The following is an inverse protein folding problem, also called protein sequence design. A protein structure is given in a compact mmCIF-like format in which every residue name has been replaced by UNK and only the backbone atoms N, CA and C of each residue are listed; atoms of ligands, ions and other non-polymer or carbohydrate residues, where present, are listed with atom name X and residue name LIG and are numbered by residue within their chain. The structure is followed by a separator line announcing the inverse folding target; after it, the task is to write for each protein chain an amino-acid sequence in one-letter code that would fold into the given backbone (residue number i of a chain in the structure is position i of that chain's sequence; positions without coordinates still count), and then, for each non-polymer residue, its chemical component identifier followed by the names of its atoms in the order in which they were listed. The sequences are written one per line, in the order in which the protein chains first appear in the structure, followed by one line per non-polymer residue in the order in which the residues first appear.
data_IF_350954457817
#
_entry.id   IF_350954457817
#
_cell.length_a   1.000
_cell.length_b   1.000
_cell.length_c   1.000
_cell.angle_alpha   90.00
_cell.angle_beta   90.00
_cell.angle_gamma   90.00
#
_symmetry.space_group_name_H-M   'P 1'
#
loop_
_entity.id
_entity.type
_entity.pdbx_description
1 polymer ?
#
# COMPACT_ATOMS: atom_id res chain seq x y z
N UNK A 1 21.27 -39.95 -32.66
CA UNK A 1 22.06 -39.21 -31.79
C UNK A 1 22.74 -40.11 -30.42
N UNK A 2 23.95 -39.42 -30.15
CA UNK A 2 24.23 -40.28 -29.18
C UNK A 2 23.79 -39.59 -27.89
N UNK A 3 23.83 -40.34 -26.51
CA UNK A 3 22.76 -40.36 -25.36
C UNK A 3 23.46 -38.89 -24.85
N UNK A 4 24.78 -38.48 -24.87
CA UNK A 4 25.05 -36.70 -24.45
C UNK A 4 24.37 -36.17 -25.35
N UNK A 5 24.09 -36.03 -26.40
CA UNK A 5 23.38 -34.80 -27.31
C UNK A 5 22.03 -34.77 -26.60
N UNK A 6 21.24 -36.12 -26.18
CA UNK A 6 20.01 -35.90 -25.89
C UNK A 6 19.80 -35.52 -24.28
N UNK A 7 20.72 -35.88 -23.84
CA UNK A 7 20.95 -34.85 -22.16
C UNK A 7 21.19 -33.38 -22.30
N UNK A 8 21.95 -32.87 -23.27
CA UNK A 8 22.18 -31.81 -23.24
C UNK A 8 20.54 -30.67 -23.77
N UNK A 9 20.22 -31.14 -24.87
CA UNK A 9 18.93 -30.53 -25.39
C UNK A 9 17.81 -30.65 -24.63
N UNK A 10 17.65 -31.78 -23.71
CA UNK A 10 16.74 -31.67 -22.50
C UNK A 10 16.98 -31.14 -21.26
N UNK A 11 18.46 -30.79 -20.61
CA UNK A 11 18.78 -29.88 -19.98
C UNK A 11 18.46 -28.22 -20.81
N UNK A 12 18.78 -28.00 -21.82
CA UNK A 12 18.64 -26.51 -22.12
C UNK A 12 16.89 -26.58 -22.56
N UNK A 13 16.16 -27.39 -22.73
CA UNK A 13 14.64 -27.41 -22.58
C UNK A 13 14.49 -27.07 -21.76
N UNK A 14 14.75 -27.63 -20.20
CA UNK A 14 14.44 -27.41 -19.16
C UNK A 14 14.64 -25.87 -18.51
N UNK A 15 15.91 -25.87 -18.86
CA UNK A 15 16.46 -24.56 -18.34
C UNK A 15 15.76 -23.01 -18.97
N UNK A 16 15.31 -23.26 -20.14
CA UNK A 16 14.31 -21.89 -21.00
C UNK A 16 12.99 -22.09 -20.38
N UNK A 17 12.23 -23.57 -20.20
CA UNK A 17 11.10 -23.52 -19.73
C UNK A 17 11.00 -22.84 -17.67
N UNK A 18 11.87 -23.26 -17.44
CA UNK A 18 12.25 -22.44 -15.43
C UNK A 18 12.72 -21.42 -15.95
N UNK A 19 13.42 -20.51 -17.10
CA UNK A 19 13.19 -19.13 -17.15
C UNK A 19 12.07 -18.34 -17.53
N UNK A 20 11.32 -19.33 -18.81
CA UNK A 20 10.40 -18.60 -18.67
C UNK A 20 8.68 -18.72 -17.76
N UNK A 21 9.41 -19.72 -16.63
CA UNK A 21 8.38 -19.50 -15.51
C UNK A 21 8.60 -18.49 -14.62
N UNK A 22 9.94 -18.36 -14.79
CA UNK A 22 10.51 -17.36 -13.56
C UNK A 22 9.83 -15.46 -14.45
N UNK A 23 9.83 -15.63 -15.47
CA UNK A 23 9.81 -14.42 -16.40
C UNK A 23 7.93 -13.84 -16.03
N UNK A 24 7.72 -15.39 -16.33
CA UNK A 24 5.92 -15.00 -15.81
C UNK A 24 5.70 -15.33 -14.75
N UNK A 25 6.26 -15.54 -12.98
CA UNK A 25 6.18 -15.33 -12.14
C UNK A 25 6.79 -13.31 -11.96
N UNK A 26 7.93 -13.70 -12.17
CA UNK A 26 8.06 -12.10 -12.00
C UNK A 26 7.65 -11.10 -12.23
N UNK A 27 6.57 -11.27 -14.13
CA UNK A 27 6.42 -10.65 -15.33
C UNK A 27 4.92 -10.30 -13.93
N UNK A 28 4.32 -11.49 -13.48
CA UNK A 28 3.49 -11.62 -13.03
C UNK A 28 3.47 -11.01 -11.40
N UNK A 29 4.25 -11.28 -11.03
CA UNK A 29 4.37 -10.63 -9.52
C UNK A 29 5.01 -8.96 -9.53
N UNK A 30 5.65 -8.43 -10.65
CA UNK A 30 5.41 -6.58 -11.07
C UNK A 30 4.27 -6.37 -11.63
N UNK A 31 3.26 -7.10 -11.63
CA UNK A 31 1.65 -6.52 -11.67
C UNK A 31 1.48 -7.07 -10.47
N UNK A 32 2.01 -7.46 -9.18
CA UNK A 32 1.38 -7.52 -8.05
C UNK A 32 2.24 -6.31 -6.81
N UNK A 33 3.01 -5.50 -7.62
CA UNK A 33 3.46 -4.25 -6.76
C UNK A 33 2.05 -3.44 -6.81
N UNK A 34 1.51 -3.48 -5.57
CA UNK A 34 0.73 -2.45 -5.17
C UNK A 34 0.74 -0.80 -5.64
N UNK A 35 0.07 -0.59 -6.19
CA UNK A 35 -0.26 1.16 -6.29
C UNK A 35 -0.02 1.45 -5.01
N UNK A 36 0.79 2.70 -5.38
CA UNK A 36 0.55 3.73 -3.73
C UNK A 36 -1.14 4.19 -3.35
N UNK A 37 -1.21 3.46 -2.36
CA UNK A 37 -2.53 3.81 -1.55
C UNK A 37 -3.16 5.35 -1.88
N UNK A 38 -4.11 5.05 -2.92
CA UNK A 38 -4.97 6.56 -2.80
C UNK A 38 -5.16 7.05 -1.43
N UNK A 39 -4.92 7.63 -1.14
CA UNK A 39 -5.35 8.65 -0.03
C UNK A 39 -6.36 10.11 -0.41
N UNK A 40 -7.22 10.89 0.20
CA UNK A 40 -7.99 12.10 0.38
C UNK A 40 -6.93 13.35 -0.12
N UNK A 41 -7.40 13.68 -1.27
CA UNK A 41 -7.02 15.41 -1.50
C UNK A 41 -7.74 16.10 -0.21
N UNK A 42 -6.96 16.89 0.67
CA UNK A 42 -8.13 17.89 1.56
C UNK A 42 -7.36 19.23 1.26
N UNK A 43 -8.53 19.92 1.39
CA UNK A 43 -8.69 21.14 0.65
C UNK A 43 -9.19 22.24 2.40
N UNK A 44 -8.81 23.69 2.05
CA UNK A 44 -9.52 24.87 2.58
C UNK A 44 -10.17 25.79 2.64
N UNK A 45 -11.67 25.99 3.05
CA UNK A 45 -12.13 26.94 2.37
C UNK A 45 -12.41 28.05 3.84
N UNK A 46 -12.98 29.30 3.89
CA UNK A 46 -13.79 30.41 4.78
C UNK A 46 -14.99 30.29 4.64
N UNK A 47 -16.12 30.53 5.80
CA UNK A 47 -17.28 30.92 5.66
C UNK A 47 -16.99 32.57 5.30
N UNK A 48 -17.89 33.20 5.38
CA UNK A 48 -18.17 34.67 4.99
C UNK A 48 -18.05 35.23 6.37
N UNK A 49 -18.22 34.50 7.74
CA UNK A 49 -17.89 35.06 9.20
C UNK A 49 -16.46 34.73 9.52
N UNK A 50 -15.32 34.34 8.71
CA UNK A 50 -13.91 33.79 9.13
C UNK A 50 -13.51 32.53 9.50
N UNK A 51 -14.88 31.96 9.79
CA UNK A 51 -14.66 30.34 10.52
C UNK A 51 -14.18 29.53 9.09
N UNK A 52 -13.08 28.76 9.86
CA UNK A 52 -12.35 27.92 8.80
C UNK A 52 -13.06 26.43 8.45
N UNK A 53 -12.84 25.89 7.27
CA UNK A 53 -13.56 24.97 6.46
C UNK A 53 -12.58 23.85 6.24
N UNK A 54 -12.84 22.53 6.48
CA UNK A 54 -12.08 21.41 6.08
C UNK A 54 -12.97 21.33 4.44
N UNK A 55 -12.34 21.05 3.14
CA UNK A 55 -12.98 20.30 2.10
C UNK A 55 -12.57 18.79 1.84
N UNK A 56 -13.09 17.98 1.71
CA UNK A 56 -12.98 16.36 1.34
C UNK A 56 -13.72 16.61 0.09
N UNK A 57 -13.07 15.77 -0.56
CA UNK A 57 -13.58 15.00 -2.28
C UNK A 57 -14.96 14.35 -1.73
N UNK A 58 -16.02 14.37 -2.94
CA UNK A 58 -17.23 13.33 -2.58
C UNK A 58 -16.72 12.08 -2.83
N UNK A 59 -16.04 11.20 -3.36
CA UNK A 59 -15.39 10.31 -3.72
C UNK A 59 -14.62 9.63 -2.55
N UNK A 60 -14.03 10.71 -1.79
CA UNK A 60 -13.27 10.37 -0.49
C UNK A 60 -14.22 10.14 0.79
N UNK A 61 -15.49 11.25 0.86
CA UNK A 61 -16.30 11.26 2.12
C UNK A 61 -16.72 10.40 2.16
N UNK A 62 -17.89 9.29 1.36
CA UNK A 62 -18.03 7.86 1.99
C UNK A 62 -17.64 7.16 2.84
N UNK A 63 -16.18 7.39 2.86
CA UNK A 63 -14.56 6.33 3.24
C UNK A 63 -14.04 6.93 4.49
N UNK A 64 -14.54 8.49 4.88
CA UNK A 64 -14.07 9.06 6.19
C UNK A 64 -14.96 8.68 7.32
N UNK A 65 -13.70 8.28 8.23
CA UNK A 65 -14.10 7.63 9.33
C UNK A 65 -13.39 8.54 10.85
N UNK A 66 -12.41 9.22 10.62
CA UNK A 66 -11.96 10.45 11.47
C UNK A 66 -12.04 11.27 10.36
N UNK A 67 -11.84 12.52 10.69
CA UNK A 67 -11.49 13.76 10.78
C UNK A 67 -10.45 14.60 12.19
N UNK A 68 -9.77 15.14 12.04
CA UNK A 68 -8.30 15.65 13.31
C UNK A 68 -8.16 16.87 12.96
N UNK A 69 -7.89 18.04 13.53
CA UNK A 69 -7.30 19.18 13.29
C UNK A 69 -6.29 19.29 14.48
N UNK A 70 -5.07 19.30 13.94
CA UNK A 70 -3.74 19.54 14.78
C UNK A 70 -3.00 20.33 14.95
N UNK A 71 -2.17 20.89 16.10
CA UNK A 71 -1.52 22.19 15.88
C UNK A 71 -0.07 21.83 15.07
N UNK A 72 0.61 22.73 14.33
CA UNK A 72 1.70 22.25 13.50
C UNK A 72 1.59 22.56 11.97
N UNK A 73 2.93 21.70 11.54
CA UNK A 73 2.74 21.54 9.91
C UNK A 73 3.48 20.29 9.83
N UNK A 74 3.20 19.05 10.75
CA UNK A 74 3.75 17.39 10.64
C UNK A 74 2.77 16.78 10.48
N UNK A 75 2.14 16.13 9.29
CA UNK A 75 1.19 14.90 10.25
C UNK A 75 1.35 14.09 11.17
N UNK A 76 0.60 13.58 11.96
CA UNK A 76 0.80 12.87 13.25
C UNK A 76 1.40 13.24 14.49
N UNK A 77 2.50 14.93 14.32
CA UNK A 77 3.09 15.63 14.96
C UNK A 77 2.32 16.97 15.31
N UNK A 78 1.58 16.71 17.05
CA UNK A 78 0.99 18.06 17.16
C UNK A 78 -0.04 17.86 18.39
N UNK A 79 -0.21 18.82 18.64
CA UNK A 79 -1.30 18.73 19.83
C UNK A 79 -2.80 18.59 18.93
N UNK A 80 -3.58 17.78 19.36
CA UNK A 80 -4.84 17.88 18.92
C UNK A 80 -5.49 18.60 18.84
N UNK A 81 -6.39 19.55 18.69
CA UNK A 81 -7.12 20.72 18.72
C UNK A 81 -8.41 20.64 18.49
N UNK A 82 -9.19 19.49 17.86
CA UNK A 82 -10.35 19.43 17.30
C UNK A 82 -10.47 17.99 16.67
N UNK A 83 -11.69 17.19 17.19
CA UNK A 83 -11.51 16.22 16.51
C UNK A 83 -13.07 15.39 16.25
N UNK A 84 -13.56 14.62 15.42
CA UNK A 84 -14.94 14.12 14.93
C UNK A 84 -14.48 12.74 14.59
N UNK A 85 -15.60 11.96 15.02
CA UNK A 85 -15.46 10.58 14.29
C UNK A 85 -17.05 10.32 14.25
N UNK A 86 -17.34 9.08 13.04
CA UNK A 86 -18.15 8.72 12.68
C UNK A 86 -18.96 7.58 13.51
N UNK A 87 -20.01 8.21 14.02
CA UNK A 87 -20.61 6.75 15.09
C UNK A 87 -21.77 5.97 13.91
N UNK A 88 -21.98 5.92 13.12
CA UNK A 88 -22.74 5.40 12.07
C UNK A 88 -22.26 4.63 11.25
N UNK A 89 -22.69 3.63 10.23
CA UNK A 89 -22.59 3.12 9.42
C UNK A 89 -22.15 3.66 8.53
N UNK A 90 -21.44 3.34 7.10
CA UNK A 90 -21.13 4.41 6.31
C UNK A 90 -22.27 4.52 5.55
N UNK A 91 -22.64 5.83 5.12
CA UNK A 91 -23.92 6.50 4.18
C UNK A 91 -23.51 6.14 3.27
N UNK A 92 -25.09 5.87 2.35
CA UNK A 92 -25.06 5.50 1.02
C UNK A 92 -24.40 7.14 0.29
N UNK A 93 -23.47 6.91 -0.70
CA UNK A 93 -23.06 8.12 -1.88
C UNK A 93 -24.78 8.96 -2.31
N UNK A 94 -24.51 9.91 -1.52
CA UNK A 94 -25.62 11.37 -1.79
C UNK A 94 -24.68 12.38 -2.38
N UNK A 95 -25.24 12.34 -3.68
CA UNK A 95 -24.81 13.64 -4.75
C UNK A 95 -25.21 15.09 -4.03
N UNK A 96 -26.03 15.15 -2.96
CA UNK A 96 -26.42 16.21 -2.03
C UNK A 96 -25.75 16.37 -0.72
N UNK A 97 -25.08 15.97 -0.52
CA UNK A 97 -23.80 15.71 0.68
C UNK A 97 -23.01 16.51 0.83
N UNK A 98 -22.84 17.29 1.83
CA UNK A 98 -21.95 18.37 1.85
C UNK A 98 -20.69 17.91 2.58
N UNK A 99 -19.65 17.84 1.39
CA UNK A 99 -18.30 17.04 1.82
C UNK A 99 -16.93 18.43 2.17
N UNK A 100 -17.89 19.71 2.65
CA UNK A 100 -17.77 20.57 3.48
C UNK A 100 -18.12 20.15 5.42
N UNK A 101 -16.52 20.53 5.92
CA UNK A 101 -16.84 20.82 7.47
C UNK A 101 -16.09 21.92 8.15
N UNK A 102 -17.04 22.38 8.72
CA UNK A 102 -16.50 23.70 9.91
C UNK A 102 -16.46 22.76 10.41
N UNK A 103 -15.11 23.55 11.28
CA UNK A 103 -14.28 23.14 12.43
C UNK A 103 -14.55 23.36 13.87
N UNK A 104 -15.01 22.53 14.90
CA UNK A 104 -15.71 22.95 16.23
C UNK A 104 -17.14 22.79 15.33
N UNK A 105 -17.49 21.84 14.64
CA UNK A 105 -18.78 21.33 14.50
C UNK A 105 -19.24 20.36 13.67
N UNK A 106 -19.38 18.97 14.53
CA UNK A 106 -19.11 17.58 13.80
C UNK A 106 -20.58 17.56 12.52
N UNK A 107 -19.94 17.19 11.67
CA UNK A 107 -20.73 17.04 10.31
C UNK A 107 -21.81 15.79 11.16
N UNK A 108 -23.20 15.40 10.16
CA UNK A 108 -24.15 14.56 10.24
C UNK A 108 -23.28 13.42 10.41
N UNK A 109 -24.10 12.60 11.24
CA UNK A 109 -23.06 11.18 11.00
C UNK A 109 -22.22 11.25 12.18
N UNK A 110 -21.92 12.29 12.57
CA UNK A 110 -19.94 11.78 13.19
C UNK A 110 -20.50 12.71 14.82
N UNK A 111 -19.78 12.19 16.06
CA UNK A 111 -19.85 12.77 17.18
C UNK A 111 -18.47 13.55 17.32
N UNK A 112 -18.60 14.65 18.10
CA UNK A 112 -17.02 15.62 18.15
C UNK A 112 -16.35 14.63 19.49
N UNK A 113 -15.43 13.94 19.08
CA UNK A 113 -14.32 13.13 20.03
C UNK A 113 -13.48 14.29 21.06
N UNK A 114 -13.33 15.48 20.58
CA UNK A 114 -12.53 16.32 21.13
C UNK A 114 -13.00 17.96 21.13
N UNK A 115 -13.23 18.59 21.69
CA UNK A 115 -14.31 20.04 21.29
C UNK A 115 -12.88 21.22 21.33
N UNK A 116 -13.22 21.94 20.18
CA UNK A 116 -12.29 22.99 19.59
C UNK A 116 -12.15 23.74 20.72
N UNK A 117 -11.07 24.12 21.81
CA UNK A 117 -10.41 24.75 22.83
C UNK A 117 -10.44 26.34 22.81
N UNK A 118 -10.23 26.86 21.27
CA UNK A 118 -10.17 28.39 21.21
C UNK A 118 -10.06 28.34 19.88
N UNK A 119 -9.11 29.49 19.30
CA UNK A 119 -8.99 29.90 18.15
C UNK A 119 -7.89 28.68 17.49
N UNK A 120 -7.60 28.48 16.38
CA UNK A 120 -6.99 27.73 15.43
C UNK A 120 -5.53 28.50 15.62
N UNK A 121 -3.73 27.91 15.93
CA UNK A 121 -2.86 28.78 15.66
C UNK A 121 -2.70 29.20 14.44
N UNK A 122 -1.89 30.16 14.12
CA UNK A 122 -1.05 30.27 12.51
C UNK A 122 -0.91 28.78 11.88
N UNK A 123 -0.19 28.28 12.81
CA UNK A 123 0.22 26.80 11.84
C UNK A 123 -0.30 25.18 12.51
N UNK A 124 -1.24 25.01 11.92
CA UNK A 124 -1.73 23.79 11.79
C UNK A 124 -2.54 23.12 10.16
N UNK A 125 -2.97 21.47 10.86
CA UNK A 125 -3.17 20.43 9.56
C UNK A 125 -4.49 20.04 10.03
N UNK A 126 -4.84 19.92 8.94
CA UNK A 126 -6.41 18.73 9.04
C UNK A 126 -5.73 17.40 8.63
N UNK A 127 -6.22 16.52 9.04
CA UNK A 127 -6.17 14.62 9.21
C UNK A 127 -7.56 14.18 9.02
N UNK A 128 -7.49 13.41 7.97
CA UNK A 128 -8.51 12.50 7.42
C UNK A 128 -8.71 10.97 7.68
N UNK A 129 -9.05 10.47 8.03
CA UNK A 129 -8.70 8.88 7.67
C UNK A 129 -9.81 8.14 8.08
N UNK A 130 -9.80 6.83 7.14
CA UNK A 130 -10.57 5.73 6.86
C UNK A 130 -10.34 4.27 7.74
N UNK A 131 -9.63 4.79 8.88
CA UNK A 131 -8.92 3.57 9.77
C UNK A 131 -7.53 3.24 9.43
N UNK A 132 -7.59 2.87 7.82
CA UNK A 132 -6.25 1.63 7.65
C UNK A 132 -5.25 2.91 6.61
N UNK A 133 -5.65 4.08 6.16
CA UNK A 133 -4.76 4.64 5.57
C UNK A 133 -5.00 6.59 6.18
N UNK A 134 -4.48 7.38 6.05
CA UNK A 134 -5.02 8.69 6.20
C UNK A 134 -4.17 9.76 5.18
N UNK A 135 -5.30 11.29 4.88
CA UNK A 135 -4.58 11.94 3.77
C UNK A 135 -4.27 12.96 4.85
N UNK A 136 -3.29 13.99 4.76
CA UNK A 136 -3.49 15.25 5.54
C UNK A 136 -2.83 16.06 4.91
N UNK A 137 -3.38 17.42 5.13
CA UNK A 137 -2.92 18.88 4.35
C UNK A 137 -2.57 19.77 5.32
N UNK A 138 -1.65 20.78 5.42
CA UNK A 138 -1.18 21.70 5.93
C UNK A 138 -2.24 23.35 5.96
N UNK A 139 -2.73 23.86 6.60
CA UNK A 139 -3.55 25.00 6.47
C UNK A 139 -2.75 25.82 5.62
N UNK A 140 -3.35 26.56 4.50
CA UNK A 140 -2.78 27.65 3.70
C UNK A 140 -2.79 28.85 4.77
N UNK A 141 -1.76 30.01 4.86
CA UNK A 141 -1.84 30.73 5.32
C UNK A 141 -3.48 32.05 4.89
N UNK A 142 -4.06 31.68 4.36
CA UNK A 142 -5.36 32.20 4.04
C UNK A 142 -6.19 31.54 3.03
N UNK A 143 -7.30 31.54 3.32
CA UNK A 143 -8.00 30.91 2.90
C UNK A 143 -9.68 31.61 2.16
N UNK A 144 -9.83 31.60 1.28
CA UNK A 144 -11.63 32.05 0.74
C UNK A 144 -12.78 31.32 1.10
N UNK A 145 -14.08 32.25 0.16
CA UNK A 145 -15.11 31.62 0.72
C UNK A 145 -15.65 31.20 -1.27
N UNK A 146 -15.08 31.23 -2.00
CA UNK A 146 -15.29 31.80 -3.50
C UNK A 146 -14.58 29.85 -4.22
N UNK A 147 -13.91 29.41 -3.44
CA UNK A 147 -12.95 28.64 -3.91
C UNK A 147 -11.83 27.43 -3.03
N UNK A 148 -12.00 26.50 -3.44
CA UNK A 148 -11.04 25.57 -2.53
C UNK A 148 -9.61 25.49 -2.17
N UNK A 149 -8.54 26.19 -1.28
CA UNK A 149 -7.17 26.16 -1.12
C UNK A 149 -6.85 25.17 -0.89
N UNK A 150 -5.31 24.73 -1.23
CA UNK A 150 -4.89 23.55 -1.51
C UNK A 150 -3.84 23.75 -0.66
N UNK A 151 -3.08 22.80 0.04
CA UNK A 151 -1.46 23.04 0.76
C UNK A 151 -0.58 24.29 0.57
N UNK A 152 -0.59 24.01 -0.93
CA UNK A 152 0.57 24.97 -1.74
C UNK A 152 -0.16 26.45 -1.98
N UNK A 153 -1.35 26.72 -1.73
CA UNK A 153 -1.56 27.90 -1.60
C UNK A 153 -2.85 27.94 -2.69
N UNK A 154 -2.65 27.25 -4.20
CA UNK A 154 -3.26 27.05 -5.35
C UNK A 154 -5.02 27.14 -4.97
N UNK A 155 -5.41 27.76 -5.89
CA UNK A 155 -6.99 28.06 -5.37
C UNK A 155 -7.56 27.05 -6.92
N UNK A 156 -8.61 26.02 -6.42
CA UNK A 156 -9.31 25.30 -7.22
C UNK A 156 -10.99 25.86 -6.86
N UNK A 157 -11.45 25.57 -8.15
CA UNK A 157 -13.10 25.61 -7.83
C UNK A 157 -13.43 24.57 -7.53
N UNK A 158 -14.86 24.49 -6.67
CA UNK A 158 -14.99 23.24 -6.09
C UNK A 158 -15.96 22.21 -6.87
N UNK A 159 -15.81 22.30 -7.82
CA UNK A 159 -15.94 21.12 -9.38
C UNK A 159 -14.73 20.42 -9.88
N UNK A 160 -13.14 21.63 -9.85
CA UNK A 160 -12.33 20.89 -10.11
C UNK A 160 -11.85 20.30 -9.22
N UNK A 161 -12.11 20.94 -7.58
CA UNK A 161 -11.82 20.36 -6.22
C UNK A 161 -11.90 18.87 -6.61
N UNK A 162 -13.76 18.30 -6.75
CA UNK A 162 -14.31 17.57 -6.90
C UNK A 162 -14.22 16.40 -8.13
N UNK A 163 -13.48 16.67 -8.84
CA UNK A 163 -13.03 16.09 -10.54
C UNK A 163 -11.56 15.74 -10.22
N UNK A 164 -10.54 16.37 -9.28
CA UNK A 164 -9.42 16.06 -8.73
C UNK A 164 -9.53 14.59 -7.51
N UNK A 165 -10.33 14.61 -6.92
CA UNK A 165 -10.85 13.57 -5.78
C UNK A 165 -10.91 12.14 -6.52
N UNK A 166 -9.97 11.37 -5.86
CA UNK A 166 -9.52 9.79 -6.39
C UNK A 166 -10.31 8.92 -5.21
N UNK A 167 -10.69 9.61 -4.22
CA UNK A 167 -11.46 8.37 -3.08
C UNK A 167 -10.01 8.19 -1.73
N UNK A 168 -10.64 7.32 -1.52
CA UNK A 168 -9.45 6.58 -0.36
C UNK A 168 -9.60 5.06 -1.17
N UNK A 169 -8.53 4.20 -0.59
CA UNK A 169 -7.90 2.91 -0.87
C UNK A 169 -8.95 2.63 0.24
N UNK A 170 -9.63 0.59 -0.47
CA UNK A 170 -10.45 0.34 0.46
C UNK A 170 -9.22 -0.37 1.70
N UNK A 171 -9.70 -0.19 3.09
CA UNK A 171 -9.17 -1.33 4.09
C UNK A 171 -9.32 -2.98 3.57
N UNK A 172 -8.52 -3.27 2.48
CA UNK A 172 -8.33 -4.95 2.93
C UNK A 172 -7.46 -5.28 3.69
N UNK A 173 -8.25 -6.62 4.58
CA UNK A 173 -7.33 -7.04 5.68
C UNK A 173 -6.74 -8.30 5.07
N UNK A 174 -6.81 -8.90 3.48
CA UNK A 174 -6.94 -9.37 2.79
C UNK A 174 -5.30 -9.48 2.21
N UNK A 175 -4.64 -8.40 1.73
CA UNK A 175 -3.44 -7.59 1.45
C UNK A 175 -2.13 -8.35 1.96
N UNK A 176 -2.15 -8.35 3.63
CA UNK A 176 -1.00 -8.79 4.45
C UNK A 176 -1.16 -10.50 4.29
N UNK A 177 -1.84 -11.18 4.20
CA UNK A 177 -1.85 -12.86 4.26
C UNK A 177 -1.08 -13.28 2.86
N UNK A 178 -2.44 -12.78 1.65
CA UNK A 178 -1.74 -12.53 0.63
C UNK A 178 -0.02 -12.48 -0.21
N UNK A 179 0.36 -11.21 0.46
CA UNK A 179 1.66 -10.61 0.50
C UNK A 179 2.81 -12.21 1.28
N UNK A 180 2.36 -11.92 2.20
CA UNK A 180 2.93 -13.58 3.54
C UNK A 180 3.18 -14.85 2.22
N UNK A 181 2.22 -14.84 1.70
CA UNK A 181 2.03 -16.88 1.09
C UNK A 181 3.19 -16.18 -0.56
N UNK A 182 2.67 -14.96 -0.71
CA UNK A 182 3.92 -14.48 -2.25
C UNK A 182 5.35 -14.49 -1.46
N UNK A 183 6.04 -13.85 -0.69
CA UNK A 183 6.78 -14.01 -0.48
C UNK A 183 7.46 -15.82 -0.20
N UNK A 184 6.34 -16.37 0.86
CA UNK A 184 6.57 -17.48 0.75
C UNK A 184 7.09 -18.52 -0.19
N UNK A 185 6.04 -17.99 -1.12
CA UNK A 185 6.10 -18.85 -2.48
C UNK A 185 7.89 -18.28 -3.02
N UNK A 186 8.14 -17.37 -3.12
CA UNK A 186 9.09 -16.95 -3.89
C UNK A 186 10.50 -17.71 -3.64
N UNK A 187 10.43 -17.58 -2.25
CA UNK A 187 11.47 -17.91 -1.10
C UNK A 187 11.45 -19.78 -1.46
N UNK A 188 10.29 -20.28 -1.62
CA UNK A 188 10.18 -21.87 -1.50
C UNK A 188 11.14 -22.36 -2.84
N UNK A 189 10.74 -21.68 -4.27
CA UNK A 189 11.44 -21.52 -5.68
C UNK A 189 12.83 -21.56 -5.53
N UNK A 190 13.33 -20.51 -4.80
CA UNK A 190 14.80 -19.99 -4.81
C UNK A 190 15.36 -21.57 -4.09
N UNK A 191 15.09 -21.78 -2.84
CA UNK A 191 15.43 -23.34 -1.96
C UNK A 191 15.20 -24.72 -2.99
N UNK A 192 14.03 -24.56 -4.01
CA UNK A 192 14.26 -25.81 -4.77
C UNK A 192 15.10 -26.10 -6.03
N UNK A 193 15.51 -24.91 -6.37
CA UNK A 193 16.29 -24.64 -7.63
C UNK A 193 18.02 -24.72 -6.97
N UNK A 194 18.44 -24.02 -6.15
CA UNK A 194 19.35 -24.98 -5.08
C UNK A 194 19.68 -25.55 -4.95
N UNK A 195 18.41 -26.66 -3.95
CA UNK A 195 18.37 -27.98 -4.55
C UNK A 195 19.11 -28.98 -5.41
N UNK A 196 18.28 -28.11 -6.40
CA UNK A 196 18.67 -29.20 -7.63
C UNK A 196 19.78 -28.91 -8.67
N UNK A 197 20.36 -27.47 -8.29
CA UNK A 197 21.79 -27.53 -8.40
C UNK A 197 23.03 -27.83 -7.97
N UNK A 198 22.63 -28.26 -6.56
CA UNK A 198 23.22 -29.18 -5.27
C UNK A 198 23.46 -30.55 -5.62
N UNK A 199 22.17 -31.03 -5.97
CA UNK A 199 22.10 -32.27 -6.46
C UNK A 199 22.86 -32.84 -7.63
N UNK A 200 22.81 -32.10 -8.73
CA UNK A 200 23.43 -32.22 -10.22
C UNK A 200 24.73 -32.27 -9.85
N UNK A 201 25.18 -30.79 -9.30
CA UNK A 201 26.68 -30.69 -9.29
C UNK A 201 27.12 -31.72 -8.47
N UNK A 202 26.51 -32.45 -7.13
CA UNK A 202 27.12 -33.76 -6.71
C UNK A 202 26.73 -34.99 -7.92
N UNK A 203 25.89 -35.12 -8.63
CA UNK A 203 25.95 -36.08 -9.69
C UNK A 203 26.90 -36.02 -10.52
N UNK A 204 27.30 -34.77 -10.86
CA UNK A 204 28.51 -34.59 -11.72
C UNK A 204 29.67 -34.97 -11.29
N UNK A 205 29.42 -34.76 -9.99
CA UNK A 205 31.32 -35.05 -9.31
C UNK A 205 31.63 -36.36 -8.72
N UNK A 206 30.76 -37.25 -9.04
CA UNK A 206 31.17 -38.75 -8.97
C UNK A 206 31.17 -39.43 -7.23
N UNK A 207 30.82 -39.93 -6.95
CA UNK A 207 30.77 -40.78 -5.78
C UNK A 207 32.68 -40.89 -5.41
N UNK A 208 32.75 -40.70 -4.72
CA UNK A 208 34.56 -40.80 -4.26
C UNK A 208 34.29 -42.48 -4.30
N UNK A 209 35.07 -43.21 -5.59
CA UNK A 209 35.53 -44.74 -5.33
C UNK A 209 35.97 -45.34 -4.29
N UNK A 210 35.60 -45.12 -3.00
CA UNK A 210 35.99 -46.06 -2.03
C UNK A 210 34.93 -46.77 -1.34
N UNK A 211 34.25 -47.42 -1.96
CA UNK A 211 33.01 -48.75 -1.71
C UNK A 211 33.49 -49.71 -2.36
N UNK A 212 34.40 -49.86 -3.19
CA UNK A 212 34.77 -51.41 -4.40
C UNK A 212 36.25 -51.62 -3.89
N UNK A 213 36.52 -51.59 -2.82
CA UNK A 213 37.58 -52.39 -1.97
C UNK A 213 36.89 -53.53 -1.33
N UNK A 214 36.83 -55.05 -1.98
CA UNK A 214 37.02 -56.77 -1.67
C UNK A 214 37.03 -57.35 -2.01
N UNK A 215 38.72 -57.46 -2.39
CA UNK A 215 39.78 -58.20 -2.86
C UNK A 215 39.41 -58.98 -4.18
N UNK A 216 39.51 -59.26 -5.33
CA UNK A 216 40.11 -60.28 -5.87
C UNK A 216 41.36 -60.42 -5.10
N UNK A 217 41.52 -61.93 -4.62
CA UNK A 217 42.49 -62.16 -4.40
C UNK A 217 42.29 -64.13 -4.73
N UNK A 218 43.12 -64.08 -6.07
CA UNK A 218 43.47 -65.39 -6.28
C UNK A 218 45.42 -65.31 -6.19
N UNK A 219 46.11 -65.95 -5.52
CA UNK A 219 46.91 -66.90 -6.03
C UNK A 219 46.92 -68.45 -5.32
N UNK A 220 47.61 -69.48 -5.75
CA UNK A 220 48.17 -70.17 -6.94
C UNK A 220 47.92 -71.89 -6.60
N UNK A 221 48.24 -72.37 -8.39
CA UNK A 221 48.32 -73.98 -8.65
C UNK A 221 49.24 -74.09 -7.71
N UNK A 222 49.29 -75.27 -6.33
CA UNK A 222 50.14 -76.53 -6.78
C UNK A 222 48.84 -77.97 -6.43
#
# INVERSE_FOLDING_TARGET
MTRRRLAFLVGAATWIGLGVVLLVVIGGASGFLPADPTVPTVGFASNADGTHLVVIGPESWPEVEGIEIRSGNQPLEGRLLWAAKRTGPRPAPSPNESTTVEIGIPPPGFEETHALGGDLPRLWHAEVDNRCFYGSAVAPDSTTTDSVTLEDGQRVTAGGFAAADRGFSACDESTFGGRLAALLGILSIGIGGVLLIVTWWDWRRGLPPEMTGAAAQRPESS
#
